data_IF_161208054166
#
_entry.id   IF_161208054166
#
_cell.length_a   1.000
_cell.length_b   1.000
_cell.length_c   1.000
_cell.angle_alpha   90.00
_cell.angle_beta   90.00
_cell.angle_gamma   90.00
#
_symmetry.space_group_name_H-M   'P 1'
#
loop_
_entity.id
_entity.type
_entity.pdbx_description
1 polymer ?
#
# COMPACT_ATOMS: atom_id res chain seq x y z
N UNK A 1 -28.87 -6.05 -2.55
CA UNK A 1 -28.69 -5.09 -1.43
C UNK A 1 -27.08 -4.68 -1.92
N UNK A 2 -26.53 -3.66 -1.70
CA UNK A 2 -24.86 -3.64 -1.28
C UNK A 2 -24.17 -4.85 -0.55
N UNK A 3 -22.65 -5.41 -1.11
CA UNK A 3 -22.30 -6.56 -0.19
C UNK A 3 -21.33 -5.33 0.63
N UNK A 4 -21.06 -5.94 1.82
CA UNK A 4 -20.50 -5.05 2.12
C UNK A 4 -18.80 -4.84 1.87
N UNK A 5 -18.13 -5.88 0.90
CA UNK A 5 -17.05 -5.79 -0.21
C UNK A 5 -17.13 -4.63 -0.93
N UNK A 6 -18.54 -4.21 -1.61
CA UNK A 6 -18.69 -3.75 -2.57
C UNK A 6 -18.84 -1.86 -1.84
N UNK A 7 -19.23 -1.99 -0.89
CA UNK A 7 -19.51 -0.54 -0.01
C UNK A 7 -17.70 -0.08 0.47
N UNK A 8 -16.97 -1.15 0.94
CA UNK A 8 -15.33 -1.13 1.40
C UNK A 8 -14.59 -0.26 -0.07
N UNK A 9 -14.78 -1.03 -1.49
CA UNK A 9 -13.88 -0.71 -2.17
C UNK A 9 -14.62 0.45 -2.80
N UNK A 10 -16.14 1.00 -2.47
CA UNK A 10 -16.58 2.21 -2.56
C UNK A 10 -16.02 3.38 -1.19
N UNK A 11 -15.94 3.17 -0.59
CA UNK A 11 -15.03 4.03 0.38
C UNK A 11 -16.40 4.16 1.64
N UNK A 12 -17.10 3.16 1.37
CA UNK A 12 -18.37 3.71 2.61
C UNK A 12 -18.00 3.00 3.63
N UNK A 13 -18.79 2.95 4.87
CA UNK A 13 -18.90 2.48 5.92
C UNK A 13 -19.26 1.14 5.67
N UNK A 14 -18.47 0.18 6.25
CA UNK A 14 -18.23 -1.00 6.21
C UNK A 14 -18.38 -1.78 7.15
N UNK A 15 -19.04 -2.98 7.26
CA UNK A 15 -18.72 -4.18 8.56
C UNK A 15 -17.25 -4.67 7.91
N UNK A 16 -16.34 -4.56 8.87
CA UNK A 16 -15.35 -5.71 8.02
C UNK A 16 -15.10 -6.83 9.03
N UNK A 17 -15.95 -7.28 9.82
CA UNK A 17 -16.05 -8.69 10.45
C UNK A 17 -17.14 -9.74 9.75
N UNK A 18 -17.60 -8.39 8.03
CA UNK A 18 -18.21 -9.87 7.07
C UNK A 18 -17.75 -11.21 6.84
N UNK A 19 -18.31 -12.39 6.82
CA UNK A 19 -17.45 -13.46 6.52
C UNK A 19 -16.78 -13.69 4.91
N UNK A 20 -17.41 -12.47 4.20
CA UNK A 20 -16.53 -13.34 3.31
C UNK A 20 -15.55 -12.10 2.84
N UNK A 21 -15.76 -11.11 3.51
CA UNK A 21 -14.14 -10.21 4.07
C UNK A 21 -13.08 -11.18 5.04
N UNK A 22 -13.78 -11.68 5.56
CA UNK A 22 -12.76 -12.53 6.71
C UNK A 22 -12.25 -13.90 5.92
N UNK A 23 -13.47 -14.04 5.24
CA UNK A 23 -12.61 -15.09 4.03
C UNK A 23 -11.05 -14.77 3.42
N UNK A 24 -11.34 -13.78 3.05
CA UNK A 24 -10.49 -12.74 2.08
C UNK A 24 -8.97 -12.41 3.02
N UNK A 25 -9.34 -12.22 3.79
CA UNK A 25 -8.21 -11.86 4.68
C UNK A 25 -7.39 -13.37 5.17
N UNK A 26 -8.25 -13.91 5.58
CA UNK A 26 -7.70 -15.48 5.88
C UNK A 26 -7.17 -16.19 4.67
N UNK A 27 -7.55 -15.93 3.42
CA UNK A 27 -6.87 -16.38 2.05
C UNK A 27 -5.10 -15.28 1.97
N UNK A 28 -5.53 -14.42 2.18
CA UNK A 28 -4.13 -13.57 2.12
C UNK A 28 -3.07 -13.58 3.41
N UNK A 29 -3.53 -14.11 4.34
CA UNK A 29 -2.93 -14.43 5.26
C UNK A 29 -1.98 -16.36 5.43
N UNK A 30 -2.65 -16.85 4.53
CA UNK A 30 -1.67 -18.06 3.94
C UNK A 30 -1.04 -17.61 3.04
N UNK A 31 -0.92 -16.93 2.23
CA UNK A 31 -0.41 -16.89 0.69
C UNK A 31 1.08 -15.73 1.60
N UNK A 32 0.20 -15.15 2.54
CA UNK A 32 1.89 -13.95 3.29
C UNK A 32 2.42 -15.57 4.13
N UNK A 33 2.23 -16.24 4.70
CA UNK A 33 3.06 -17.21 5.44
C UNK A 33 3.39 -17.79 4.67
N UNK A 34 3.23 -18.11 3.45
CA UNK A 34 3.82 -19.51 2.42
C UNK A 34 5.39 -18.06 2.29
N UNK A 35 5.03 -16.71 1.96
CA UNK A 35 5.69 -15.95 0.77
C UNK A 35 6.71 -15.46 2.15
N UNK A 36 6.66 -15.14 3.37
CA UNK A 36 7.54 -14.66 4.45
C UNK A 36 8.26 -15.89 5.12
N UNK A 37 7.87 -16.82 4.80
CA UNK A 37 9.20 -18.36 5.19
C UNK A 37 10.00 -18.42 4.09
N UNK A 38 9.96 -17.59 3.07
CA UNK A 38 10.73 -18.16 1.87
C UNK A 38 11.96 -16.90 1.53
N UNK A 39 12.65 -16.91 3.04
CA UNK A 39 13.63 -15.87 3.02
C UNK A 39 14.97 -16.26 2.17
N UNK A 40 15.06 -17.60 2.29
CA UNK A 40 16.30 -18.56 1.26
C UNK A 40 16.03 -18.63 -0.33
N UNK A 41 14.42 -18.20 -0.60
CA UNK A 41 14.88 -18.79 -2.08
C UNK A 41 14.78 -17.42 -2.93
N UNK A 42 14.72 -17.38 -3.98
CA UNK A 42 15.25 -16.46 -5.24
C UNK A 42 13.45 -16.17 -5.32
N UNK A 43 13.75 -14.54 -6.22
CA UNK A 43 12.50 -14.32 -6.09
C UNK A 43 12.01 -14.56 -7.24
N UNK A 44 12.27 -15.47 -8.18
CA UNK A 44 11.48 -16.49 -9.53
C UNK A 44 10.65 -16.67 -8.52
N UNK A 45 11.18 -17.81 -7.60
CA UNK A 45 10.40 -18.89 -6.61
C UNK A 45 9.08 -18.06 -5.98
N UNK A 46 9.04 -16.57 -5.72
CA UNK A 46 8.20 -16.21 -4.60
C UNK A 46 7.54 -15.72 -5.79
N UNK A 47 7.54 -15.33 -7.08
CA UNK A 47 6.69 -14.65 -7.85
C UNK A 47 5.07 -15.23 -8.12
N UNK A 48 4.86 -17.14 -7.97
CA UNK A 48 3.80 -17.06 -8.14
C UNK A 48 2.55 -17.26 -7.07
N UNK A 49 3.36 -17.06 -5.83
CA UNK A 49 3.12 -16.79 -4.58
C UNK A 49 2.68 -15.54 -4.47
N UNK A 50 3.53 -14.24 -5.31
CA UNK A 50 2.64 -12.94 -5.43
C UNK A 50 1.39 -12.73 -6.57
N UNK A 51 1.83 -13.31 -7.62
CA UNK A 51 0.45 -13.27 -8.61
C UNK A 51 -0.91 -14.20 -8.19
N UNK A 52 -0.53 -14.90 -6.75
CA UNK A 52 -2.02 -15.07 -5.90
C UNK A 52 -2.71 -14.52 -5.14
N UNK A 53 -1.29 -13.53 -4.59
CA UNK A 53 -1.89 -13.09 -3.37
C UNK A 53 -2.12 -11.43 -4.26
N UNK A 54 -1.47 -10.97 -4.94
CA UNK A 54 -1.97 -9.57 -5.38
C UNK A 54 -3.19 -9.28 -7.01
N UNK A 55 -3.63 -7.99 -6.56
CA UNK A 55 -4.61 -7.64 -7.54
C UNK A 55 -4.08 -7.42 -9.12
N UNK A 56 -3.05 -7.31 -9.18
CA UNK A 56 -1.96 -6.99 -10.33
C UNK A 56 -0.39 -7.00 -10.02
N UNK A 57 0.37 -7.69 -10.82
CA UNK A 57 1.34 -7.71 -10.79
C UNK A 57 2.49 -7.44 -11.69
N UNK A 58 2.93 -6.76 -11.86
CA UNK A 58 3.99 -6.11 -13.16
C UNK A 58 5.03 -6.59 -13.35
N UNK A 59 6.02 -6.94 -14.61
CA UNK A 59 6.95 -7.85 -14.77
C UNK A 59 8.55 -6.77 -13.52
N UNK A 60 9.17 -8.15 -13.06
CA UNK A 60 10.81 -7.21 -12.35
C UNK A 60 10.40 -6.87 -11.21
N UNK A 61 8.79 -7.54 -10.62
CA UNK A 61 8.49 -6.88 -9.45
C UNK A 61 9.58 -7.47 -7.98
N UNK A 62 10.31 -7.23 -7.29
CA UNK A 62 10.52 -7.81 -6.50
C UNK A 62 10.17 -7.31 -4.81
N UNK A 63 9.71 -8.45 -3.75
CA UNK A 63 9.69 -7.82 -2.28
C UNK A 63 10.36 -8.40 -1.52
N UNK A 64 10.79 -7.94 -0.80
CA UNK A 64 11.64 -8.69 0.25
C UNK A 64 10.90 -9.19 1.10
N UNK A 65 10.73 -10.70 2.01
CA UNK A 65 10.07 -10.75 2.82
C UNK A 65 11.04 -10.04 4.54
N UNK A 66 9.99 -10.11 5.55
CA UNK A 66 8.71 -10.24 4.80
C UNK A 66 8.07 -9.05 5.00
N UNK A 67 6.67 -9.51 4.16
CA UNK A 67 5.79 -8.50 4.00
C UNK A 67 4.65 -8.83 4.08
N UNK A 68 3.37 -7.51 4.67
CA UNK A 68 2.28 -7.96 4.90
C UNK A 68 1.15 -7.41 4.16
N UNK A 69 -0.02 -7.82 4.39
CA UNK A 69 -0.77 -6.90 3.69
C UNK A 69 -2.36 -7.62 3.95
N UNK A 70 -3.32 -6.94 4.05
CA UNK A 70 -4.75 -7.42 4.67
C UNK A 70 -5.33 -8.67 3.64
N UNK A 71 -5.50 -7.58 2.07
CA UNK A 71 -6.26 -8.40 1.21
C UNK A 71 -5.39 -9.14 0.10
N UNK A 72 -4.43 -7.98 -0.25
CA UNK A 72 -3.56 -7.94 -1.35
C UNK A 72 -4.02 -7.88 -2.55
N UNK A 73 -5.51 -8.28 -3.22
CA UNK A 73 -6.32 -8.07 -4.69
C UNK A 73 -6.48 -6.91 -4.42
N UNK A 74 -6.25 -5.75 -3.52
CA UNK A 74 -6.52 -4.50 -3.91
C UNK A 74 -5.48 -3.77 -4.15
N UNK A 75 -4.10 -4.02 -4.30
CA UNK A 75 -2.95 -4.00 -4.51
C UNK A 75 -2.12 -4.22 -6.50
N UNK A 76 -2.20 -3.13 -6.40
CA UNK A 76 -1.66 -3.23 -8.02
C UNK A 76 -0.82 -2.79 -8.22
N UNK A 77 0.55 -3.23 -9.14
CA UNK A 77 1.71 -2.68 -8.86
C UNK A 77 2.50 -2.90 -10.64
N UNK A 78 2.77 -2.06 -10.87
CA UNK A 78 3.06 -1.92 -12.22
C UNK A 78 4.97 -2.52 -12.49
N UNK A 79 5.63 -2.07 -13.23
CA UNK A 79 6.91 -3.04 -13.38
C UNK A 79 7.91 -2.59 -12.99
N UNK A 80 9.01 -3.09 -12.32
CA UNK A 80 10.16 -2.80 -11.33
C UNK A 80 10.05 -2.04 -10.60
N UNK A 81 8.96 -2.53 -9.89
CA UNK A 81 8.28 -2.54 -8.33
C UNK A 81 9.48 -2.76 -6.83
N UNK A 82 10.05 -2.35 -6.35
CA UNK A 82 11.02 -2.89 -5.33
C UNK A 82 10.53 -2.62 -3.83
N UNK A 83 9.98 -3.40 -3.14
CA UNK A 83 9.77 -3.13 -1.50
C UNK A 83 10.96 -3.52 -1.02
N UNK A 84 11.55 -3.07 0.04
CA UNK A 84 12.68 -3.40 0.70
C UNK A 84 11.61 -4.41 2.30
N UNK A 85 12.34 -4.94 3.24
CA UNK A 85 11.81 -5.88 4.20
C UNK A 85 10.69 -4.73 5.40
N UNK A 86 9.78 -5.63 5.81
CA UNK A 86 9.16 -5.43 6.82
C UNK A 86 8.24 -4.10 5.92
N UNK A 87 7.69 -4.02 5.04
CA UNK A 87 6.90 -3.37 4.55
C UNK A 87 5.70 -3.82 4.63
N UNK A 88 4.63 -2.74 4.82
CA UNK A 88 2.92 -3.06 5.40
C UNK A 88 1.97 -2.43 4.37
N UNK A 89 1.18 -2.80 3.87
CA UNK A 89 0.25 -2.25 2.41
C UNK A 89 -1.43 -2.91 3.18
N UNK A 90 -1.89 -1.59 3.82
CA UNK A 90 -3.49 -2.43 4.14
C UNK A 90 -3.89 -1.98 3.05
N UNK A 91 -4.69 -2.53 2.67
CA UNK A 91 -5.18 -2.67 1.71
C UNK A 91 -6.99 -2.96 1.59
N UNK A 92 -8.14 -2.62 2.32
CA UNK A 92 -9.60 -1.76 2.73
C UNK A 92 -9.80 -1.57 0.69
N UNK A 93 -9.30 -0.61 0.55
CA UNK A 93 -9.35 0.58 -0.68
C UNK A 93 -7.95 0.26 -1.57
N UNK A 94 -8.21 0.38 -2.82
CA UNK A 94 -7.25 0.37 -3.81
C UNK A 94 -5.61 0.84 -3.51
N UNK A 95 -4.47 0.19 -3.59
CA UNK A 95 -3.45 0.84 -3.73
C UNK A 95 -2.76 0.62 -5.26
N UNK A 96 -2.84 1.80 -6.10
CA UNK A 96 -2.51 1.33 -8.07
C UNK A 96 -0.57 2.26 -6.90
N UNK A 97 0.38 1.61 -7.56
CA UNK A 97 2.05 1.98 -7.96
C UNK A 97 2.22 1.91 -9.25
N UNK A 98 2.67 2.74 -9.77
CA UNK A 98 3.45 2.21 -10.99
C UNK A 98 4.66 2.09 -10.91
N UNK A 99 5.45 1.91 -12.43
CA UNK A 99 6.98 1.43 -12.38
C UNK A 99 7.98 2.29 -11.74
N UNK A 100 8.80 1.66 -11.81
CA UNK A 100 10.56 2.05 -11.25
C UNK A 100 9.89 2.67 -9.83
N UNK A 101 9.30 2.16 -8.87
CA UNK A 101 9.03 2.37 -7.46
C UNK A 101 10.04 1.70 -6.59
N UNK A 102 10.52 2.99 -5.56
CA UNK A 102 11.38 1.83 -4.63
C UNK A 102 11.01 2.29 -3.06
N UNK A 103 10.43 0.90 -2.37
CA UNK A 103 9.99 1.37 -1.14
C UNK A 103 11.50 0.77 -0.45
N UNK A 104 12.00 1.69 0.77
CA UNK A 104 12.48 1.44 1.47
C UNK A 104 11.85 0.70 2.67
N UNK A 105 12.89 0.12 3.52
CA UNK A 105 12.25 -1.02 4.82
C UNK A 105 11.71 0.01 5.81
N UNK A 106 10.76 -1.36 6.44
CA UNK A 106 9.12 -0.65 7.29
C UNK A 106 8.57 0.53 6.55
N UNK A 107 8.55 0.88 5.16
CA UNK A 107 7.52 1.67 4.56
C UNK A 107 5.84 1.42 4.72
N UNK A 108 4.69 1.81 5.30
CA UNK A 108 3.76 1.74 5.31
C UNK A 108 3.13 2.38 4.56
N UNK A 109 2.12 1.70 4.27
CA UNK A 109 0.72 2.28 3.30
C UNK A 109 -0.13 1.73 3.74
N UNK A 110 -1.27 2.90 3.82
CA UNK A 110 -2.67 2.42 4.83
C UNK A 110 -4.06 3.28 4.03
N UNK A 111 -4.45 2.39 3.44
CA UNK A 111 -6.08 3.31 3.21
C UNK A 111 -7.13 3.00 3.94
N UNK A 112 -6.94 2.47 5.14
CA UNK A 112 -7.92 2.08 5.80
C UNK A 112 -7.85 3.43 6.79
N UNK A 113 -8.99 3.46 7.28
CA UNK A 113 -9.07 4.72 8.25
C UNK A 113 -10.55 4.11 9.16
N UNK A 114 -10.52 4.44 10.45
CA UNK A 114 -11.87 4.46 11.38
C UNK A 114 -12.75 5.55 11.52
N UNK A 115 -14.21 5.81 11.68
CA UNK A 115 -14.70 6.83 12.42
C UNK A 115 -14.08 8.03 13.25
N UNK A 116 -14.09 9.28 13.22
CA UNK A 116 -13.41 9.86 14.34
C UNK A 116 -14.75 9.62 15.35
N UNK A 117 -15.47 9.90 15.12
CA UNK A 117 -16.87 9.53 16.38
C UNK A 117 -16.51 8.33 17.15
N UNK A 118 -16.59 8.21 18.53
CA UNK A 118 -16.18 7.41 18.75
C UNK A 118 -17.38 6.31 18.99
N UNK A 119 -18.69 6.68 18.91
CA UNK A 119 -19.92 5.42 18.96
C UNK A 119 -19.81 4.92 17.76
N UNK A 120 -20.12 5.94 16.77
CA UNK A 120 -19.60 4.83 15.44
C UNK A 120 -18.57 4.47 15.25
N UNK A 121 -17.15 4.45 15.81
CA UNK A 121 -15.92 3.06 16.03
C UNK A 121 -16.12 2.32 16.63
N UNK A 122 -17.03 2.16 17.70
CA UNK A 122 -17.29 1.32 18.51
C UNK A 122 -17.94 -0.07 18.51
N UNK A 123 -18.94 0.34 17.31
CA UNK A 123 -20.37 -0.06 16.41
C UNK A 123 -19.18 -1.59 15.27
N UNK A 124 -17.93 -0.87 15.58
CA UNK A 124 -17.02 -1.82 14.40
C UNK A 124 -16.97 -1.60 13.06
N UNK A 125 -17.25 0.26 12.39
CA UNK A 125 -17.58 0.24 11.18
C UNK A 125 -16.32 0.77 10.65
N UNK A 126 -15.67 0.64 9.46
CA UNK A 126 -14.94 0.88 9.31
C UNK A 126 -15.00 1.67 7.86
N UNK A 127 -13.94 2.14 7.00
CA UNK A 127 -13.90 3.26 5.99
C UNK A 127 -12.42 3.34 5.24
N UNK A 128 -12.29 3.36 3.91
CA UNK A 128 -10.94 3.55 3.57
C UNK A 128 -11.06 4.18 2.50
N UNK A 129 -10.23 4.76 1.77
CA UNK A 129 -9.43 5.39 0.78
C UNK A 129 -8.48 5.31 0.23
N UNK A 130 -8.90 5.55 -1.81
CA UNK A 130 -7.18 4.99 -2.27
C UNK A 130 -6.00 5.77 -1.88
N UNK A 131 -5.08 4.78 -2.13
CA UNK A 131 -4.33 5.49 -3.03
C UNK A 131 -3.32 5.07 -3.76
N UNK A 132 -2.72 5.99 -4.35
CA UNK A 132 -2.08 6.30 -5.87
C UNK A 132 -1.03 7.07 -5.62
N UNK A 133 0.18 5.77 -6.20
CA UNK A 133 1.62 5.92 -6.13
C UNK A 133 2.02 6.38 -7.47
N UNK A 134 2.48 7.03 -8.61
CA UNK A 134 2.83 7.17 -9.72
C UNK A 134 4.10 6.33 -10.31
N UNK A 135 5.11 6.52 -11.16
CA UNK A 135 6.34 6.03 -11.55
C UNK A 135 7.77 6.81 -10.93
N UNK A 136 8.64 6.31 -10.80
CA UNK A 136 9.66 6.34 -11.08
C UNK A 136 9.91 7.61 -9.37
N UNK A 137 9.32 6.77 -8.67
CA UNK A 137 9.50 7.35 -7.18
C UNK A 137 10.68 6.54 -6.01
N UNK A 138 11.17 7.03 -4.89
CA UNK A 138 11.89 6.41 -4.38
C UNK A 138 11.27 6.99 -3.01
N UNK A 139 10.67 5.89 -2.11
CA UNK A 139 9.95 6.21 -0.97
C UNK A 139 11.30 5.54 0.42
N UNK A 140 11.92 6.46 1.26
CA UNK A 140 12.44 6.45 2.16
C UNK A 140 12.35 5.72 3.17
N UNK A 141 12.47 4.68 3.96
CA UNK A 141 12.63 4.11 5.10
C UNK A 141 11.97 4.53 6.27
N UNK A 142 10.83 3.75 6.68
CA UNK A 142 10.41 4.09 7.42
C UNK A 142 8.50 5.30 7.25
N UNK A 143 8.54 5.60 5.96
CA UNK A 143 7.62 6.21 5.58
C UNK A 143 6.29 5.79 5.96
N UNK A 144 5.76 6.61 6.11
CA UNK A 144 3.67 6.58 6.45
C UNK A 144 3.16 7.06 5.31
N UNK A 145 2.60 6.43 4.33
CA UNK A 145 1.29 7.15 3.52
C UNK A 145 -0.02 7.15 3.96
N UNK A 146 -0.67 7.67 4.22
CA UNK A 146 -2.11 7.89 4.87
C UNK A 146 -3.16 7.72 3.69
N UNK A 147 -4.44 7.48 4.31
CA UNK A 147 -5.32 7.42 3.61
C UNK A 147 -5.86 8.60 2.42
N UNK A 148 -6.16 8.24 1.02
CA UNK A 148 -6.83 9.28 -0.05
C UNK A 148 -5.23 9.71 -0.39
N UNK A 149 -4.32 9.39 -0.24
CA UNK A 149 -3.09 10.42 -0.58
C UNK A 149 -2.54 9.83 -2.30
N UNK A 150 -2.26 11.11 -3.18
CA UNK A 150 -1.26 10.35 -4.16
C UNK A 150 -0.24 10.98 -4.21
N UNK A 151 1.08 10.21 -4.49
CA UNK A 151 2.32 10.80 -4.60
C UNK A 151 2.33 10.87 -6.43
N UNK A 152 2.94 11.90 -6.96
CA UNK A 152 2.85 12.38 -8.03
C UNK A 152 4.60 11.63 -8.72
N UNK A 153 4.69 11.43 -9.78
CA UNK A 153 5.43 10.98 -10.88
C UNK A 153 7.02 11.62 -10.46
N UNK A 154 8.29 10.79 -10.12
CA UNK A 154 9.72 11.12 -10.48
C UNK A 154 9.61 11.99 -8.87
N UNK A 155 8.98 11.84 -7.64
CA UNK A 155 9.01 12.31 -6.56
C UNK A 155 10.24 11.44 -5.47
N UNK A 156 10.35 11.82 -4.62
CA UNK A 156 11.10 10.91 -3.50
C UNK A 156 10.86 11.76 -2.21
N UNK A 157 10.33 10.48 -1.09
CA UNK A 157 9.66 11.06 0.09
C UNK A 157 10.75 10.49 0.98
N UNK A 158 11.60 11.48 1.48
CA UNK A 158 12.43 11.21 2.60
C UNK A 158 11.84 10.50 4.05
N UNK A 159 12.85 9.76 4.41
CA UNK A 159 13.01 8.46 5.14
C UNK A 159 12.25 9.45 6.69
N UNK A 160 11.17 8.26 7.42
CA UNK A 160 10.27 8.91 8.50
C UNK A 160 9.45 9.56 8.36
N UNK A 161 8.73 9.94 7.20
CA UNK A 161 8.34 10.85 6.68
C UNK A 161 6.74 10.21 7.40
N UNK A 162 5.36 11.04 7.44
CA UNK A 162 4.04 10.81 7.20
C UNK A 162 3.68 11.94 6.37
N UNK A 163 3.13 11.04 5.24
CA UNK A 163 2.49 11.85 3.97
C UNK A 163 0.90 11.43 4.36
N UNK A 164 0.50 13.03 4.86
CA UNK A 164 -0.87 13.16 5.01
C UNK A 164 -1.75 14.11 3.93
N UNK A 165 -1.10 14.20 3.23
CA UNK A 165 -1.87 14.84 2.23
C UNK A 165 -1.41 14.45 0.60
N UNK A 166 -1.33 14.75 -0.96
CA UNK A 166 -1.20 14.57 -1.68
C UNK A 166 0.35 15.24 -2.16
N UNK A 167 1.44 15.18 -2.70
CA UNK A 167 2.68 15.36 -3.35
C UNK A 167 2.67 15.53 -5.01
N UNK A 168 3.01 16.64 -5.28
CA UNK A 168 3.21 16.84 -6.16
C UNK A 168 4.74 16.16 -7.20
N UNK A 169 4.35 15.89 -8.40
CA UNK A 169 5.55 14.87 -9.61
C UNK A 169 6.96 15.94 -9.56
N UNK A 170 7.87 15.13 -9.46
CA UNK A 170 9.08 16.06 -9.51
C UNK A 170 9.66 16.90 -8.42
N UNK A 171 9.48 16.01 -7.02
CA UNK A 171 9.77 17.06 -5.72
C UNK A 171 10.31 16.26 -5.18
N UNK A 172 11.40 16.30 -4.20
CA UNK A 172 11.71 16.25 -2.89
C UNK A 172 10.67 16.14 -1.55
N UNK A 173 9.86 15.61 -0.88
CA UNK A 173 9.41 16.17 -0.13
C UNK A 173 9.77 14.92 1.19
N UNK A 174 9.56 15.71 2.47
CA UNK A 174 9.95 15.01 3.50
C UNK A 174 9.15 15.37 5.05
N UNK A 175 9.40 14.89 6.03
CA UNK A 175 9.35 15.59 7.60
C UNK A 175 7.60 14.45 7.81
N UNK A 176 7.24 15.21 9.52
CA UNK A 176 5.94 14.75 10.15
C UNK A 176 5.38 15.83 10.69
N UNK A 177 4.23 16.67 9.77
CA UNK A 177 3.68 15.93 8.45
C UNK A 177 4.60 16.36 7.59
N UNK A 178 4.77 15.37 6.29
CA UNK A 178 5.43 15.58 5.10
C UNK A 178 5.19 16.91 4.53
N UNK A 179 6.30 17.52 3.92
CA UNK A 179 6.53 18.36 3.22
C UNK A 179 6.82 18.67 1.91
N UNK A 180 6.45 19.40 0.74
CA UNK A 180 7.52 19.57 -0.42
C UNK A 180 8.43 20.56 -0.17
N UNK A 181 9.83 20.15 -0.06
CA UNK A 181 10.87 20.71 0.62
C UNK A 181 11.74 21.81 -0.89
N UNK A 182 11.81 21.20 -1.85
CA UNK A 182 12.32 21.32 -3.37
C UNK A 182 12.09 20.59 -4.33
N UNK A 183 11.66 21.48 -5.61
CA UNK A 183 11.89 20.31 -6.83
C UNK A 183 13.50 19.74 -6.59
N UNK A 184 12.56 18.44 -7.98
CA UNK A 184 13.99 17.88 -8.16
C UNK A 184 14.58 18.58 -9.84
N UNK A 185 15.62 18.67 -9.98
CA UNK A 185 16.61 19.02 -11.69
C UNK A 185 16.30 17.55 -12.16
N UNK A 186 15.59 18.51 -13.28
CA UNK A 186 15.72 17.10 -14.85
C UNK A 186 14.14 16.74 -14.46
N UNK A 187 13.23 17.40 -14.03
CA UNK A 187 11.61 17.17 -13.93
C UNK A 187 10.76 17.80 -14.91
N UNK A 188 11.47 18.11 -15.83
CA UNK A 188 10.61 18.70 -17.26
C UNK A 188 10.84 17.69 -18.13
#
# INVERSE_FOLDING_TARGET
MTSEREKMLAGELYNAADPDLVAARRRARRLLDQFNRSLDTSPEDREPILRQLLGALGEGVWIEPPFFCDYGGNIALGDRVFFNFNCVVLDPATVTIGSDVLFGPNVQIYTATHPLDHAVRRAGLEAAKPIRIGSDIWVGGGAIICPGVTIGDRSVIGAGSVVTRDVPAGVFAAGNPCRVVRPLEGSS
#
